data_IF_693777283223
#
_entry.id   IF_693777283223
#
_cell.length_a   1.000
_cell.length_b   1.000
_cell.length_c   1.000
_cell.angle_alpha   90.00
_cell.angle_beta   90.00
_cell.angle_gamma   90.00
#
_symmetry.space_group_name_H-M   'P 1'
#
loop_
_entity.id
_entity.type
_entity.pdbx_description
1 polymer ?
#
# COMPACT_ATOMS: atom_id res chain seq x y z
N UNK A 1 -30.91 26.70 32.44
CA UNK A 1 -32.04 26.79 33.03
C UNK A 1 -33.10 25.87 32.51
N UNK A 2 -33.78 24.97 32.48
CA UNK A 2 -34.55 23.86 31.52
C UNK A 2 -36.17 24.48 32.28
N UNK A 3 -36.77 24.73 31.25
CA UNK A 3 -38.34 25.10 31.37
C UNK A 3 -39.32 24.57 30.42
N UNK A 4 -40.59 24.17 31.05
CA UNK A 4 -41.67 23.12 29.93
C UNK A 4 -42.14 24.40 28.85
N UNK A 5 -42.56 23.80 27.87
CA UNK A 5 -42.82 24.90 27.13
C UNK A 5 -44.38 25.42 26.95
N UNK A 6 -45.25 24.05 27.78
CA UNK A 6 -46.74 25.17 27.76
C UNK A 6 -47.17 24.06 29.16
N UNK A 7 -47.42 24.59 30.06
CA UNK A 7 -47.81 26.22 30.96
C UNK A 7 -46.54 26.55 31.00
N UNK A 8 -45.47 27.75 31.33
CA UNK A 8 -43.91 27.81 31.45
C UNK A 8 -43.82 27.90 32.83
N UNK A 9 -43.04 26.56 33.16
CA UNK A 9 -43.03 26.20 34.25
C UNK A 9 -41.44 25.79 34.54
N UNK A 10 -40.52 26.40 35.45
CA UNK A 10 -39.07 25.32 35.78
C UNK A 10 -39.50 24.08 35.84
N UNK A 11 -38.36 23.70 35.19
CA UNK A 11 -38.48 22.00 35.67
C UNK A 11 -37.04 21.94 36.00
N UNK A 12 -35.70 22.22 36.16
CA UNK A 12 -34.93 22.21 36.64
C UNK A 12 -33.91 23.13 36.15
N UNK A 13 -32.34 22.89 36.81
CA UNK A 13 -30.90 23.31 36.30
C UNK A 13 -30.31 22.04 35.13
N UNK A 14 -29.34 22.47 34.59
CA UNK A 14 -28.53 21.70 33.74
C UNK A 14 -26.99 22.34 33.98
N UNK A 15 -26.13 21.40 33.83
CA UNK A 15 -24.83 21.81 33.71
C UNK A 15 -24.04 21.21 32.20
N UNK A 16 -23.59 21.91 31.09
CA UNK A 16 -22.60 21.53 29.95
C UNK A 16 -21.85 20.96 30.38
N UNK A 17 -21.65 19.49 29.88
CA UNK A 17 -20.53 18.49 30.23
C UNK A 17 -19.67 18.13 29.51
N UNK A 18 -20.07 18.30 28.11
CA UNK A 18 -19.03 18.53 26.57
C UNK A 18 -19.97 19.37 25.73
N UNK A 19 -19.69 20.79 25.11
CA UNK A 19 -20.37 21.21 24.46
C UNK A 19 -20.23 21.12 22.85
N UNK A 20 -19.33 19.71 22.38
CA UNK A 20 -19.29 19.36 20.96
C UNK A 20 -19.39 17.71 21.06
N UNK A 21 -20.65 16.93 22.05
CA UNK A 21 -20.75 15.78 21.96
C UNK A 21 -21.52 15.23 20.61
N UNK A 22 -20.54 14.40 20.55
CA UNK A 22 -21.27 13.31 18.87
C UNK A 22 -22.74 12.78 18.97
N UNK A 23 -22.97 12.58 17.83
CA UNK A 23 -24.91 12.10 18.03
C UNK A 23 -25.03 10.67 18.73
N UNK A 24 -23.95 10.08 18.74
CA UNK A 24 -23.95 9.03 19.61
C UNK A 24 -23.38 8.53 21.06
N UNK A 25 -22.63 9.99 21.18
CA UNK A 25 -22.11 10.27 22.58
C UNK A 25 -22.60 9.79 24.23
N UNK A 26 -21.70 9.20 24.58
CA UNK A 26 -22.39 8.34 25.89
C UNK A 26 -21.98 9.61 26.90
N UNK A 27 -22.99 9.53 27.58
CA UNK A 27 -22.64 10.97 28.83
C UNK A 27 -20.72 10.55 29.53
N UNK A 28 -20.52 11.29 29.70
CA UNK A 28 -19.18 11.48 30.97
C UNK A 28 -19.81 11.26 32.00
N UNK A 29 -19.59 9.86 32.77
CA UNK A 29 -20.06 10.11 33.92
C UNK A 29 -19.39 10.49 35.11
N UNK A 30 -18.64 11.48 35.26
CA UNK A 30 -17.55 12.43 35.83
C UNK A 30 -18.48 13.73 35.76
N UNK A 31 -18.46 14.33 36.96
CA UNK A 31 -19.00 15.28 37.81
C UNK A 31 -18.72 16.51 36.63
N UNK A 32 -19.61 17.30 36.57
CA UNK A 32 -19.30 18.41 35.73
C UNK A 32 -18.21 19.87 36.11
N UNK A 33 -17.97 19.30 37.22
CA UNK A 33 -16.52 19.50 38.26
C UNK A 33 -15.16 18.83 38.05
N UNK A 34 -14.95 18.23 36.93
CA UNK A 34 -14.07 17.04 37.14
C UNK A 34 -12.75 17.56 36.25
N UNK A 35 -11.81 17.28 36.77
CA UNK A 35 -10.18 17.71 36.50
C UNK A 35 -10.18 18.22 35.21
N UNK A 36 -9.62 19.30 34.28
CA UNK A 36 -9.39 19.17 32.99
C UNK A 36 -9.03 18.15 32.02
N UNK A 37 -7.38 17.67 33.19
CA UNK A 37 -7.50 16.36 32.80
C UNK A 37 -7.68 15.49 32.56
N UNK A 38 -8.79 14.75 33.54
CA UNK A 38 -9.99 14.16 33.32
C UNK A 38 -11.17 14.05 32.48
N UNK A 39 -11.50 15.15 32.26
CA UNK A 39 -12.10 15.28 30.92
C UNK A 39 -11.44 15.31 29.64
N UNK A 40 -10.42 15.81 29.11
CA UNK A 40 -9.51 15.59 28.18
C UNK A 40 -9.23 13.84 27.93
N UNK A 41 -9.31 13.32 28.81
CA UNK A 41 -8.72 11.72 29.00
C UNK A 41 -9.97 11.15 28.47
N UNK A 42 -11.43 11.71 28.50
CA UNK A 42 -13.06 11.47 28.12
C UNK A 42 -13.18 11.51 27.06
N UNK A 43 -12.89 13.02 26.78
CA UNK A 43 -12.36 13.53 24.98
C UNK A 43 -11.65 13.15 24.13
N UNK A 44 -10.50 12.53 24.59
CA UNK A 44 -9.58 11.54 23.87
C UNK A 44 -9.90 10.33 23.33
N UNK A 45 -10.38 9.44 24.35
CA UNK A 45 -11.21 7.78 24.76
C UNK A 45 -12.31 7.96 23.75
N UNK A 46 -13.16 9.16 23.77
CA UNK A 46 -14.42 9.26 23.36
C UNK A 46 -14.20 9.49 21.25
N UNK A 47 -12.66 10.10 20.85
CA UNK A 47 -12.35 10.84 19.71
C UNK A 47 -11.63 9.60 18.88
N UNK A 48 -11.17 8.32 19.61
CA UNK A 48 -10.47 7.62 19.65
C UNK A 48 -9.23 8.11 18.39
N UNK A 49 -9.15 6.74 17.16
CA UNK A 49 -8.70 7.23 16.11
C UNK A 49 -8.99 8.70 15.50
N UNK A 50 -9.97 9.43 15.67
CA UNK A 50 -10.51 10.24 15.15
C UNK A 50 -9.34 11.54 15.45
N UNK A 51 -9.14 11.57 16.66
CA UNK A 51 -8.25 12.22 17.48
C UNK A 51 -9.46 13.32 17.97
N UNK A 52 -9.07 14.69 18.89
CA UNK A 52 -9.75 15.42 18.73
C UNK A 52 -8.53 17.09 18.36
N UNK A 53 -8.98 18.08 17.45
CA UNK A 53 -8.99 19.75 17.06
C UNK A 53 -8.13 19.97 18.45
N UNK A 54 -6.83 20.51 18.40
CA UNK A 54 -6.18 21.39 19.61
C UNK A 54 -6.93 22.40 19.29
N UNK A 55 -7.38 22.68 18.59
CA UNK A 55 -7.91 24.42 18.81
C UNK A 55 -9.49 24.23 19.63
N UNK A 56 -10.29 23.04 19.48
CA UNK A 56 -11.58 23.22 20.45
C UNK A 56 -11.21 22.72 21.98
N UNK A 57 -10.34 21.89 22.14
CA UNK A 57 -9.82 21.89 23.84
C UNK A 57 -9.85 22.63 24.92
N UNK A 58 -10.03 24.21 24.93
CA UNK A 58 -10.09 24.92 25.74
C UNK A 58 -11.40 24.87 25.60
N UNK A 59 -12.48 25.18 25.34
CA UNK A 59 -13.78 25.47 25.34
C UNK A 59 -14.55 24.25 25.75
N UNK A 60 -13.90 22.98 24.93
CA UNK A 60 -14.64 21.74 25.67
C UNK A 60 -14.07 21.38 26.86
N UNK A 61 -12.73 21.60 27.27
CA UNK A 61 -12.27 21.08 28.74
C UNK A 61 -12.64 22.54 29.80
N UNK A 62 -13.47 23.42 29.15
CA UNK A 62 -13.45 25.06 30.00
C UNK A 62 -12.39 25.44 30.82
N UNK A 63 -11.17 25.38 29.78
CA UNK A 63 -9.69 25.52 30.15
C UNK A 63 -9.54 27.32 28.99
N UNK A 64 -8.39 28.08 29.89
CA UNK A 64 -7.76 29.05 29.06
C UNK A 64 -6.77 28.24 28.29
N UNK A 65 -6.38 28.96 26.74
CA UNK A 65 -5.70 28.69 25.67
C UNK A 65 -4.35 28.44 26.40
N UNK A 66 -3.71 29.09 27.05
CA UNK A 66 -2.83 29.34 28.31
C UNK A 66 -2.56 27.98 28.55
N UNK A 67 -3.60 27.46 29.34
CA UNK A 67 -3.34 26.25 30.40
C UNK A 67 -3.30 25.36 29.58
N UNK A 68 -3.49 24.99 28.21
CA UNK A 68 -3.11 23.93 27.61
C UNK A 68 -2.31 22.84 27.14
N UNK A 69 -1.34 23.84 26.88
CA UNK A 69 0.25 23.15 26.87
C UNK A 69 0.54 22.92 28.24
N UNK A 70 0.11 22.96 28.92
CA UNK A 70 0.42 22.05 30.68
C UNK A 70 -0.40 20.77 30.89
N UNK A 71 -1.70 21.10 30.03
CA UNK A 71 -2.51 19.95 30.21
C UNK A 71 -2.09 18.36 29.09
N UNK A 72 -1.21 19.39 27.76
CA UNK A 72 -1.02 18.35 27.00
C UNK A 72 0.81 17.66 27.05
N UNK A 73 1.15 18.31 28.15
CA UNK A 73 3.03 18.29 28.19
C UNK A 73 3.37 16.82 28.75
N UNK A 74 2.07 15.88 29.19
CA UNK A 74 2.64 14.57 30.11
C UNK A 74 2.43 13.89 28.61
N UNK A 75 3.10 12.76 28.73
CA UNK A 75 3.36 11.50 28.05
C UNK A 75 2.71 10.83 27.15
N UNK A 76 1.48 11.04 28.28
CA UNK A 76 0.49 10.14 27.82
C UNK A 76 -0.28 10.51 26.45
N UNK A 77 -0.39 11.59 25.90
CA UNK A 77 -1.12 12.68 25.00
C UNK A 77 0.22 12.72 23.83
N UNK A 78 -0.59 11.82 22.31
CA UNK A 78 -0.06 11.99 20.91
C UNK A 78 -0.49 13.54 20.89
N UNK A 79 0.24 14.00 19.90
CA UNK A 79 0.23 15.50 18.91
C UNK A 79 0.47 15.19 17.82
N UNK A 80 -0.40 15.29 16.87
CA UNK A 80 -0.17 15.26 15.06
C UNK A 80 -1.25 16.26 14.35
N UNK A 81 -0.47 17.07 13.61
CA UNK A 81 -1.00 18.13 12.48
C UNK A 81 -2.47 18.79 13.01
N UNK A 82 -2.21 19.13 14.37
CA UNK A 82 -3.32 20.16 14.86
C UNK A 82 -4.21 19.20 15.31
N UNK A 83 -4.09 18.02 16.14
CA UNK A 83 -5.05 17.15 16.48
C UNK A 83 -4.01 16.34 17.94
N UNK A 84 -4.62 15.91 18.70
CA UNK A 84 -4.71 15.25 20.29
C UNK A 84 -5.16 13.88 20.17
N UNK A 85 -4.32 12.91 20.86
CA UNK A 85 -4.55 11.69 20.08
C UNK A 85 -4.45 11.16 21.97
N UNK A 86 -4.85 9.72 22.97
CA UNK A 86 -4.55 8.95 23.50
C UNK A 86 -3.24 8.27 23.13
N UNK A 87 -2.49 8.07 23.74
CA UNK A 87 -0.99 7.74 23.36
C UNK A 87 -1.39 5.94 23.19
N UNK A 88 -2.63 5.39 23.54
CA UNK A 88 -2.68 4.02 24.02
C UNK A 88 -3.27 3.72 22.27
N UNK A 89 -3.88 5.16 21.67
CA UNK A 89 -4.42 4.38 20.09
C UNK A 89 -3.17 4.55 19.53
N UNK A 90 -2.44 5.35 19.61
CA UNK A 90 -1.21 4.97 18.57
C UNK A 90 -0.46 3.94 18.85
N UNK A 91 -0.32 2.75 20.49
CA UNK A 91 0.22 1.71 20.40
C UNK A 91 -1.05 0.48 19.85
N UNK A 92 -2.42 1.15 20.22
CA UNK A 92 -3.45 -0.42 19.63
C UNK A 92 -3.03 -0.53 17.87
N UNK A 93 -3.09 1.07 17.37
CA UNK A 93 -3.30 1.10 15.88
C UNK A 93 -1.54 0.50 15.42
N UNK A 94 -0.49 0.01 16.33
CA UNK A 94 1.21 -0.42 15.84
C UNK A 94 1.13 -1.68 15.96
N UNK A 95 -0.04 -1.97 17.46
CA UNK A 95 0.00 -3.68 16.78
C UNK A 95 -1.13 -4.04 16.38
N UNK A 96 -2.33 -3.75 15.95
CA UNK A 96 -2.96 -3.89 14.24
C UNK A 96 -2.11 -3.95 13.29
N UNK A 97 -1.21 -2.82 12.70
CA UNK A 97 -0.36 -3.14 12.07
C UNK A 97 0.89 -4.16 11.88
N UNK A 98 1.21 -4.62 12.76
CA UNK A 98 2.22 -5.37 12.99
C UNK A 98 1.34 -7.12 12.98
N UNK A 99 0.18 -7.32 13.52
CA UNK A 99 -0.73 -7.99 13.21
C UNK A 99 -1.21 -8.51 11.62
N UNK A 100 -1.62 -7.08 11.07
CA UNK A 100 -1.67 -7.40 9.59
C UNK A 100 -1.11 -8.15 8.96
N UNK A 101 0.53 -7.14 9.30
CA UNK A 101 1.74 -7.24 8.56
C UNK A 101 1.80 -9.43 8.70
N UNK A 102 2.48 -9.69 9.48
CA UNK A 102 2.02 -11.14 9.85
C UNK A 102 1.32 -11.91 9.29
N UNK A 103 -0.09 -12.12 9.53
CA UNK A 103 -1.51 -12.33 9.12
C UNK A 103 -0.83 -12.64 7.29
N UNK A 104 -0.12 -11.37 6.73
CA UNK A 104 -0.34 -11.20 5.19
C UNK A 104 0.84 -12.16 4.91
N UNK A 105 1.76 -12.31 5.61
CA UNK A 105 2.94 -12.75 5.36
C UNK A 105 2.64 -14.27 5.54
N UNK A 106 1.84 -14.93 6.62
CA UNK A 106 0.98 -16.27 6.53
C UNK A 106 0.16 -16.19 5.15
N UNK A 107 -0.40 -15.58 4.79
CA UNK A 107 -1.47 -15.64 3.49
C UNK A 107 -0.79 -16.18 2.44
N UNK A 108 0.35 -15.00 2.38
CA UNK A 108 0.85 -14.90 0.66
C UNK A 108 2.65 -15.06 1.56
N UNK A 109 3.07 -16.13 1.34
CA UNK A 109 4.51 -16.35 1.84
C UNK A 109 5.59 -16.01 1.02
N UNK A 110 5.08 -15.81 -0.53
CA UNK A 110 5.82 -15.76 -1.77
C UNK A 110 5.88 -14.09 -2.23
N UNK A 111 5.07 -13.52 -1.31
CA UNK A 111 5.38 -11.56 -1.44
C UNK A 111 6.45 -10.87 -0.60
N UNK A 112 6.66 -10.03 -1.28
CA UNK A 112 7.72 -9.24 0.16
C UNK A 112 7.19 -8.76 0.81
N UNK A 113 6.13 -8.17 1.07
CA UNK A 113 5.51 -8.13 2.19
C UNK A 113 3.64 -7.40 1.37
N UNK A 114 3.33 -5.63 2.11
CA UNK A 114 1.66 -5.47 2.28
C UNK A 114 2.12 -3.88 1.53
N UNK A 115 1.38 -3.74 0.31
CA UNK A 115 1.43 -2.42 -0.28
C UNK A 115 0.90 -1.28 1.08
N UNK A 116 1.45 -0.62 0.83
CA UNK A 116 0.83 0.78 1.57
C UNK A 116 -0.29 1.18 1.57
N UNK A 117 -1.20 1.17 0.10
CA UNK A 117 -2.39 1.27 -0.02
C UNK A 117 -3.64 0.63 0.71
N UNK A 118 -2.94 -0.87 0.89
CA UNK A 118 -3.69 -2.49 1.54
C UNK A 118 -3.67 -2.14 2.88
N UNK A 119 -2.25 -1.61 3.74
CA UNK A 119 -2.21 -1.04 4.79
C UNK A 119 -3.12 -0.18 5.45
N UNK A 120 -2.98 1.10 5.01
CA UNK A 120 -3.92 2.38 4.69
C UNK A 120 -5.27 2.24 4.85
N UNK A 121 -5.98 1.06 3.96
CA UNK A 121 -7.22 0.70 3.47
C UNK A 121 -7.85 -0.33 4.60
N UNK A 122 -6.96 -1.48 5.16
CA UNK A 122 -7.22 -2.24 6.05
C UNK A 122 -7.30 -1.62 7.52
N UNK A 123 -6.40 -0.51 7.88
CA UNK A 123 -5.96 0.22 9.47
C UNK A 123 -7.20 1.34 9.34
N UNK A 124 -7.69 1.75 8.63
CA UNK A 124 -8.72 2.15 8.51
C UNK A 124 -8.75 3.72 9.32
N UNK A 125 -7.43 3.90 9.59
CA UNK A 125 -7.18 5.32 10.76
C UNK A 125 -7.28 6.51 9.81
N UNK A 126 -7.03 8.00 10.41
CA UNK A 126 -6.20 8.70 9.38
C UNK A 126 -4.98 8.04 8.83
N UNK A 127 -4.38 9.36 7.71
CA UNK A 127 -3.18 8.99 7.12
C UNK A 127 -2.09 9.08 7.97
N UNK A 128 -2.39 10.41 8.80
CA UNK A 128 -1.23 11.26 9.53
C UNK A 128 -0.49 10.37 10.90
N UNK A 129 -1.85 9.60 11.54
CA UNK A 129 -1.52 8.87 12.53
C UNK A 129 -1.06 7.41 12.17
N UNK A 130 -1.44 6.57 10.69
CA UNK A 130 -0.45 5.70 9.76
C UNK A 130 0.45 6.01 9.71
N UNK A 131 0.99 7.28 9.31
CA UNK A 131 2.52 7.53 8.94
C UNK A 131 2.83 7.58 10.24
N UNK A 132 2.45 8.01 11.15
CA UNK A 132 3.20 7.96 12.22
C UNK A 132 3.44 6.43 13.00
N UNK A 133 2.40 5.99 12.91
CA UNK A 133 2.79 4.09 13.68
C UNK A 133 3.78 3.58 12.59
N UNK A 134 3.78 3.89 11.37
CA UNK A 134 4.85 3.28 10.79
C UNK A 134 5.98 3.75 10.89
N UNK A 135 6.43 4.99 10.52
CA UNK A 135 7.88 5.46 11.29
C UNK A 135 8.46 4.72 12.11
N UNK A 136 7.46 4.94 13.27
CA UNK A 136 7.77 4.46 15.37
C UNK A 136 7.76 2.77 15.12
N UNK A 137 6.87 2.53 13.97
CA UNK A 137 6.91 0.76 14.53
C UNK A 137 8.43 0.40 13.29
N UNK A 138 9.45 1.29 13.06
CA UNK A 138 10.27 1.04 11.73
C UNK A 138 10.86 1.52 12.60
N UNK A 139 11.60 2.60 13.73
CA UNK A 139 12.23 3.11 14.33
C UNK A 139 13.03 1.81 15.57
N UNK A 140 11.75 1.03 15.75
CA UNK A 140 11.49 -0.42 16.55
C UNK A 140 11.92 -1.21 16.61
N UNK A 141 12.09 -1.60 14.75
CA UNK A 141 12.61 -2.62 13.67
C UNK A 141 11.30 -3.28 14.23
N UNK A 142 10.52 -3.23 14.51
CA UNK A 142 8.94 -4.02 14.06
C UNK A 142 8.81 -4.42 12.95
N UNK A 143 8.60 -3.25 11.82
CA UNK A 143 8.44 -3.21 10.65
C UNK A 143 9.59 -2.62 9.84
N UNK A 144 9.74 -2.32 8.27
CA UNK A 144 10.50 -1.84 7.53
C UNK A 144 9.71 -1.73 6.41
N UNK A 145 10.22 -0.62 5.04
CA UNK A 145 9.54 0.26 4.07
C UNK A 145 10.12 -0.53 2.99
N UNK A 146 9.93 -0.81 1.83
CA UNK A 146 10.80 -1.34 0.68
C UNK A 146 10.11 -1.54 -0.29
N UNK A 147 10.67 -0.60 -1.25
CA UNK A 147 9.96 -0.42 -2.39
C UNK A 147 8.63 -0.23 -2.79
N UNK A 148 7.78 0.46 -1.53
CA UNK A 148 6.26 0.69 -1.83
C UNK A 148 5.56 -0.30 -0.41
N UNK A 149 6.09 -1.31 -0.31
CA UNK A 149 5.28 -2.45 0.43
C UNK A 149 5.98 -2.01 2.08
N UNK A 150 5.20 -3.03 2.87
CA UNK A 150 5.50 -2.78 4.62
C UNK A 150 5.54 -4.29 4.60
N UNK A 151 6.63 -4.26 5.67
CA UNK A 151 6.94 -6.16 6.06
C UNK A 151 7.77 -5.93 7.49
N UNK A 152 7.54 -7.26 8.02
CA UNK A 152 8.00 -7.29 9.23
C UNK A 152 9.63 -7.23 8.94
N UNK A 153 10.27 -6.58 9.84
CA UNK A 153 11.80 -5.88 9.68
C UNK A 153 12.32 -7.30 9.44
N UNK A 154 13.41 -7.62 8.65
CA UNK A 154 14.02 -8.19 8.39
C UNK A 154 13.27 -9.65 7.18
N UNK A 155 11.92 -9.56 7.03
CA UNK A 155 11.47 -10.48 6.52
C UNK A 155 11.56 -10.60 5.04
N UNK A 156 11.64 -12.19 4.42
CA UNK A 156 12.21 -12.54 3.12
C UNK A 156 11.36 -13.65 2.96
N UNK A 157 10.80 -13.64 1.45
CA UNK A 157 10.23 -15.02 0.94
C UNK A 157 11.09 -15.95 1.72
N UNK A 158 10.64 -17.09 1.59
CA UNK A 158 11.24 -18.37 2.02
C UNK A 158 10.59 -19.65 1.41
N UNK A 159 11.40 -19.61 -0.39
CA UNK A 159 11.01 -21.02 -1.18
C UNK A 159 11.14 -22.43 0.43
N UNK A 160 10.22 -23.26 0.16
CA UNK A 160 10.39 -24.48 0.00
C UNK A 160 11.04 -25.17 -0.73
N UNK A 161 11.76 -26.36 -0.94
CA UNK A 161 12.17 -27.34 -1.60
C UNK A 161 11.90 -27.51 -2.99
N UNK A 162 10.49 -27.67 -2.98
CA UNK A 162 9.68 -28.01 -3.58
C UNK A 162 9.21 -26.55 -4.55
N UNK A 163 9.47 -25.65 -3.59
CA UNK A 163 9.00 -24.34 -4.54
C UNK A 163 10.26 -24.06 -4.98
N UNK A 164 11.65 -24.52 -4.68
CA UNK A 164 12.73 -23.75 -5.29
C UNK A 164 13.02 -24.68 -6.72
N UNK A 165 12.80 -26.02 -6.45
CA UNK A 165 12.26 -27.45 -7.85
C UNK A 165 11.69 -26.20 -8.61
N UNK A 166 10.13 -26.43 -8.30
CA UNK A 166 9.77 -25.39 -8.92
C UNK A 166 10.01 -24.12 -9.77
N UNK A 167 10.45 -23.38 -9.21
CA UNK A 167 11.24 -22.13 -9.76
C UNK A 167 12.08 -22.11 -10.50
N UNK A 168 13.11 -23.05 -10.55
CA UNK A 168 13.57 -23.55 -11.27
C UNK A 168 13.62 -24.04 -12.92
N UNK A 169 12.30 -24.87 -12.66
CA UNK A 169 12.06 -25.58 -14.02
C UNK A 169 10.75 -24.65 -14.93
N UNK A 170 10.62 -23.72 -14.18
CA UNK A 170 9.99 -22.27 -14.81
C UNK A 170 10.50 -21.30 -15.26
N UNK A 171 11.59 -21.38 -14.92
CA UNK A 171 13.27 -20.22 -14.79
C UNK A 171 13.95 -21.42 -16.60
N UNK A 172 13.97 -22.27 -16.44
CA UNK A 172 14.72 -22.88 -17.64
C UNK A 172 13.38 -23.48 -18.74
N UNK A 173 12.11 -23.07 -18.42
CA UNK A 173 11.56 -23.25 -19.26
C UNK A 173 11.01 -22.07 -20.18
N UNK A 174 11.00 -21.01 -19.31
CA UNK A 174 11.11 -19.59 -20.27
C UNK A 174 12.11 -19.45 -20.80
N UNK A 175 13.60 -20.16 -20.10
CA UNK A 175 14.87 -19.77 -20.83
C UNK A 175 14.94 -20.50 -22.40
N UNK A 176 14.50 -21.84 -22.34
CA UNK A 176 13.94 -22.85 -23.54
C UNK A 176 12.94 -22.01 -24.77
N UNK A 177 12.05 -21.41 -24.12
CA UNK A 177 11.11 -21.44 -25.19
C UNK A 177 11.44 -20.35 -26.37
N UNK A 178 12.44 -19.52 -25.95
CA UNK A 178 13.11 -18.41 -26.53
C UNK A 178 12.48 -17.13 -26.58
N UNK A 179 11.68 -17.09 -27.76
CA UNK A 179 10.81 -15.95 -28.18
C UNK A 179 9.24 -15.88 -28.04
N UNK A 180 8.93 -17.38 -27.82
CA UNK A 180 7.38 -18.16 -27.55
C UNK A 180 6.99 -18.59 -26.30
N UNK A 181 7.42 -17.50 -25.13
CA UNK A 181 7.07 -18.01 -24.17
C UNK A 181 5.66 -18.79 -24.00
N UNK A 182 5.21 -19.75 -22.90
CA UNK A 182 3.96 -20.00 -22.40
C UNK A 182 3.20 -19.03 -21.28
N UNK A 183 2.08 -19.20 -22.07
CA UNK A 183 0.81 -18.00 -20.96
C UNK A 183 1.00 -18.51 -19.39
N UNK A 184 1.09 -17.28 -18.40
CA UNK A 184 0.81 -17.72 -17.05
C UNK A 184 -0.55 -18.84 -16.81
N UNK A 185 -1.24 -19.03 -17.51
CA UNK A 185 -2.53 -20.04 -17.55
C UNK A 185 -1.98 -21.26 -17.75
N UNK A 186 -0.96 -21.22 -18.60
CA UNK A 186 -0.28 -22.88 -19.51
C UNK A 186 0.66 -23.12 -18.00
N UNK A 187 1.87 -21.88 -17.84
CA UNK A 187 2.25 -22.51 -16.76
C UNK A 187 1.95 -22.92 -15.13
N UNK A 188 0.69 -22.27 -15.15
CA UNK A 188 0.10 -22.98 -14.00
C UNK A 188 -0.64 -23.81 -14.23
N UNK A 189 -1.19 -24.27 -15.58
CA UNK A 189 -1.59 -25.55 -15.55
C UNK A 189 -0.65 -26.84 -15.34
N UNK A 190 0.86 -26.60 -15.96
CA UNK A 190 1.76 -27.54 -15.79
C UNK A 190 2.72 -27.39 -14.56
N UNK A 191 2.64 -26.55 -13.81
CA UNK A 191 3.42 -26.37 -12.40
C UNK A 191 2.55 -26.44 -11.15
N UNK A 192 1.41 -25.73 -11.62
CA UNK A 192 0.28 -25.50 -10.12
C UNK A 192 -0.06 -24.21 -10.25
N UNK A 193 -1.23 -23.86 -9.27
CA UNK A 193 -1.52 -22.09 -8.97
C UNK A 193 -0.30 -21.15 -8.61
N UNK A 194 0.97 -22.10 -8.19
CA UNK A 194 1.53 -20.79 -7.40
C UNK A 194 2.77 -20.38 -8.47
N UNK A 195 2.54 -21.07 -9.63
CA UNK A 195 3.46 -20.81 -11.06
C UNK A 195 3.67 -19.26 -11.02
N UNK A 196 2.28 -18.32 -11.19
CA UNK A 196 2.21 -17.10 -11.00
C UNK A 196 3.18 -16.33 -9.63
N UNK A 197 3.08 -16.77 -8.92
CA UNK A 197 3.77 -16.10 -7.67
C UNK A 197 5.15 -16.52 -7.35
N UNK A 198 5.67 -17.43 -8.12
CA UNK A 198 6.82 -17.28 -8.78
C UNK A 198 7.62 -17.23 -10.05
N UNK A 199 6.41 -16.86 -10.97
CA UNK A 199 6.84 -15.65 -12.09
C UNK A 199 7.27 -14.48 -11.17
N UNK A 200 6.19 -14.00 -10.12
CA UNK A 200 6.60 -12.35 -10.10
C UNK A 200 8.25 -12.59 -9.39
N UNK A 201 8.35 -13.26 -8.42
CA UNK A 201 9.67 -13.60 -7.83
C UNK A 201 10.99 -13.57 -8.84
N UNK A 202 10.60 -14.31 -9.79
CA UNK A 202 11.51 -14.24 -10.68
C UNK A 202 11.72 -13.12 -11.72
N UNK A 203 10.64 -12.10 -11.57
CA UNK A 203 10.64 -10.98 -12.30
C UNK A 203 11.01 -9.80 -11.28
N UNK A 204 10.86 -10.23 -9.97
CA UNK A 204 11.63 -9.03 -8.99
C UNK A 204 13.28 -9.14 -8.93
N UNK A 205 13.54 -10.87 -8.88
CA UNK A 205 15.28 -11.18 -9.47
C UNK A 205 15.74 -10.37 -10.69
N UNK A 206 14.91 -10.11 -11.49
CA UNK A 206 15.52 -9.11 -13.01
C UNK A 206 15.56 -10.70 -13.92
N UNK A 207 15.39 -11.55 -13.38
CA UNK A 207 15.28 -13.22 -14.56
C UNK A 207 14.99 -13.33 -15.85
N UNK A 208 13.13 -12.86 -15.28
CA UNK A 208 12.39 -12.89 -16.22
C UNK A 208 11.71 -11.39 -16.11
N UNK A 209 10.93 -10.71 -17.52
CA UNK A 209 10.71 -9.34 -17.54
C UNK A 209 8.79 -9.86 -18.11
N UNK A 210 7.75 -9.00 -17.54
CA UNK A 210 6.50 -9.27 -17.80
C UNK A 210 6.85 -8.09 -19.25
N UNK A 211 6.25 -9.11 -20.38
CA UNK A 211 5.98 -7.93 -21.53
C UNK A 211 4.88 -7.43 -21.98
N UNK A 212 3.88 -8.70 -21.32
CA UNK A 212 2.30 -8.35 -21.16
C UNK A 212 1.60 -9.21 -20.01
N UNK A 213 1.00 -8.64 -19.64
CA UNK A 213 -0.26 -9.18 -18.14
C UNK A 213 0.01 -10.52 -18.20
N UNK A 214 0.17 -11.13 -19.09
CA UNK A 214 0.00 -12.83 -19.27
C UNK A 214 1.09 -13.52 -19.61
N UNK A 215 2.00 -12.76 -19.89
CA UNK A 215 3.27 -13.57 -20.67
C UNK A 215 4.78 -12.55 -20.44
N UNK A 216 5.68 -13.82 -19.68
CA UNK A 216 6.95 -13.56 -19.26
C UNK A 216 8.06 -14.12 -19.78
N UNK A 217 8.99 -13.16 -20.41
CA UNK A 217 9.99 -13.61 -20.76
C UNK A 217 11.62 -13.45 -20.32
N UNK A 218 12.32 -14.55 -20.41
CA UNK A 218 13.47 -14.81 -19.79
C UNK A 218 14.08 -13.02 -20.38
N UNK A 219 15.26 -12.64 -19.48
CA UNK A 219 15.69 -11.62 -19.55
C UNK A 219 16.64 -11.52 -20.68
N UNK A 220 17.26 -12.52 -20.71
CA UNK A 220 18.03 -13.09 -21.73
C UNK A 220 17.63 -13.12 -23.35
N UNK A 221 16.21 -14.10 -23.55
CA UNK A 221 15.67 -13.95 -24.43
C UNK A 221 15.27 -12.72 -24.79
N UNK A 222 14.67 -11.76 -24.22
CA UNK A 222 13.87 -10.64 -24.29
C UNK A 222 15.24 -9.78 -24.65
N UNK A 223 16.35 -9.73 -24.07
CA UNK A 223 17.36 -8.94 -24.51
C UNK A 223 17.94 -9.30 -25.61
N UNK A 224 18.09 -10.55 -25.95
CA UNK A 224 18.37 -10.89 -27.43
C UNK A 224 17.25 -10.58 -28.89
N UNK A 225 16.15 -10.36 -28.05
CA UNK A 225 15.23 -10.29 -29.28
C UNK A 225 15.15 -8.60 -29.22
N UNK A 226 15.80 -7.71 -28.44
CA UNK A 226 15.88 -6.42 -28.39
C UNK A 226 16.65 -5.90 -29.39
N UNK A 227 17.76 -6.90 -29.17
CA UNK A 227 19.48 -6.74 -29.97
C UNK A 227 18.45 -7.26 -31.64
N UNK A 228 18.09 -8.05 -31.67
CA UNK A 228 17.84 -8.50 -33.33
C UNK A 228 17.02 -7.36 -33.72
N UNK A 229 15.63 -6.99 -33.22
CA UNK A 229 14.83 -5.79 -33.62
C UNK A 229 15.80 -4.61 -34.20
N UNK A 230 16.75 -4.26 -32.96
CA UNK A 230 17.62 -3.26 -33.57
C UNK A 230 18.78 -2.98 -34.86
N UNK A 231 19.25 -4.61 -34.83
CA UNK A 231 20.13 -5.13 -36.18
C UNK A 231 19.23 -4.95 -37.33
N UNK A 232 17.73 -5.41 -37.43
CA UNK A 232 17.29 -5.04 -38.15
C UNK A 232 16.09 -3.56 -38.63
N UNK A 233 16.63 -2.97 -37.68
CA UNK A 233 15.53 -1.46 -37.94
C UNK A 233 16.84 -0.40 -38.16
N UNK A 234 16.72 0.46 -39.40
CA UNK A 234 17.37 1.64 -39.67
C UNK A 234 16.73 2.40 -39.39
N UNK A 235 17.53 3.71 -38.28
CA UNK A 235 17.23 4.70 -37.59
C UNK A 235 16.61 5.58 -39.04
N UNK A 236 15.58 6.39 -38.41
CA UNK A 236 14.37 7.16 -39.19
C UNK A 236 13.59 6.27 -40.27
N UNK A 237 13.85 4.69 -40.49
CA UNK A 237 13.09 4.31 -41.53
C UNK A 237 12.12 3.61 -40.81
N UNK A 238 10.61 3.60 -40.92
CA UNK A 238 9.59 3.29 -40.72
C UNK A 238 9.04 1.82 -41.10
N UNK A 239 9.08 0.84 -40.57
CA UNK A 239 8.82 -0.90 -40.88
C UNK A 239 7.10 -1.06 -40.31
N UNK A 240 6.70 -2.09 -40.77
CA UNK A 240 5.05 -2.52 -40.98
C UNK A 240 5.13 -3.95 -40.12
N UNK A 241 4.23 -3.92 -39.58
CA UNK A 241 4.48 -4.97 -38.73
C UNK A 241 4.60 -6.38 -39.63
N UNK A 242 3.96 -6.19 -40.67
CA UNK A 242 4.37 -7.91 -41.57
C UNK A 242 6.13 -7.69 -41.96
N UNK A 243 6.69 -6.72 -42.25
CA UNK A 243 8.39 -6.75 -42.16
C UNK A 243 8.46 -6.88 -40.65
N UNK A 244 8.60 -6.35 -39.67
CA UNK A 244 9.19 -6.75 -38.78
C UNK A 244 8.83 -7.99 -38.14
N UNK A 245 7.80 -8.75 -38.59
CA UNK A 245 7.26 -10.59 -38.50
C UNK A 245 8.46 -10.79 -39.12
N UNK A 246 9.00 -10.78 -40.32
CA UNK A 246 10.04 -11.35 -40.76
C UNK A 246 11.49 -11.51 -40.20
N UNK A 247 11.42 -10.44 -40.11
CA UNK A 247 12.83 -9.99 -39.19
C UNK A 247 13.04 -10.95 -38.15
N UNK A 248 12.14 -10.89 -37.67
CA UNK A 248 11.82 -11.48 -36.40
C UNK A 248 11.81 -12.88 -35.76
N UNK A 249 10.99 -13.17 -36.66
CA UNK A 249 10.59 -14.73 -36.85
C UNK A 249 9.44 -15.37 -35.75
N UNK A 250 8.85 -14.79 -35.35
CA UNK A 250 7.74 -15.21 -34.00
C UNK A 250 6.56 -15.06 -34.71
N UNK A 251 5.72 -15.61 -34.47
CA UNK A 251 3.92 -15.23 -35.09
C UNK A 251 3.25 -14.16 -34.54
N UNK A 252 1.69 -13.71 -35.31
CA UNK A 252 1.86 -12.67 -34.98
C UNK A 252 1.37 -12.61 -33.49
N UNK A 253 0.92 -13.52 -32.67
CA UNK A 253 0.66 -13.93 -31.36
C UNK A 253 1.95 -13.05 -30.50
N UNK A 254 2.72 -13.28 -30.67
CA UNK A 254 4.02 -13.06 -29.82
C UNK A 254 4.22 -11.55 -30.46
N UNK A 255 4.55 -11.00 -31.62
CA UNK A 255 4.89 -9.85 -32.26
C UNK A 255 3.97 -8.42 -32.16
N UNK A 256 3.01 -8.52 -31.43
CA UNK A 256 2.12 -7.62 -31.25
C UNK A 256 2.57 -7.19 -29.69
N UNK A 257 2.49 -7.89 -28.59
CA UNK A 257 2.60 -7.67 -26.78
C UNK A 257 4.46 -7.22 -26.96
N UNK A 258 4.90 -8.07 -27.75
CA UNK A 258 6.98 -7.79 -27.36
C UNK A 258 7.04 -5.87 -28.39
N UNK A 259 6.23 -6.05 -29.53
CA UNK A 259 6.31 -4.35 -29.85
C UNK A 259 5.64 -2.95 -29.09
N UNK A 260 4.96 -3.34 -28.49
CA UNK A 260 3.87 -2.80 -27.39
C UNK A 260 4.74 -2.60 -26.32
N UNK A 261 5.20 -3.74 -26.05
CA UNK A 261 6.77 -3.69 -24.48
C UNK A 261 7.81 -2.43 -25.10
N UNK A 262 8.01 -2.26 -25.73
CA UNK A 262 9.19 -1.91 -26.96
C UNK A 262 8.95 -0.70 -27.36
N UNK A 263 7.65 -0.25 -27.64
CA UNK A 263 6.91 0.92 -27.22
C UNK A 263 6.74 1.93 -25.87
N UNK A 264 6.06 0.76 -24.90
CA UNK A 264 6.59 1.57 -23.50
C UNK A 264 7.95 1.56 -22.92
N UNK A 265 9.17 0.72 -23.39
CA UNK A 265 10.15 0.98 -23.18
C UNK A 265 11.29 2.27 -23.98
N UNK A 266 10.49 3.13 -25.15
CA UNK A 266 11.19 3.88 -25.71
C UNK A 266 11.63 3.54 -26.67
N UNK A 267 12.34 2.31 -26.68
CA UNK A 267 12.78 1.58 -27.99
C UNK A 267 12.51 1.86 -29.20
N UNK A 268 11.15 1.50 -29.39
CA UNK A 268 10.30 2.02 -30.92
C UNK A 268 9.94 2.84 -30.34
N UNK A 269 8.85 3.55 -31.73
CA UNK A 269 7.89 4.90 -31.48
C UNK A 269 6.91 4.16 -32.55
N UNK A 270 5.63 3.71 -31.94
CA UNK A 270 4.30 3.89 -32.93
C UNK A 270 3.96 5.13 -33.95
N UNK A 271 3.70 4.77 -35.38
CA UNK A 271 3.45 5.20 -36.29
C UNK A 271 2.25 5.55 -37.31
N UNK A 272 1.39 6.14 -38.07
CA UNK A 272 0.45 5.59 -39.03
C UNK A 272 0.75 4.20 -39.70
N UNK A 273 1.56 4.06 -40.21
CA UNK A 273 2.10 2.78 -40.89
C UNK A 273 2.63 2.06 -40.69
N UNK A 274 3.38 2.18 -39.34
CA UNK A 274 4.20 1.32 -38.82
C UNK A 274 4.91 1.77 -37.32
N UNK A 275 6.60 1.45 -37.53
CA UNK A 275 6.75 1.68 -36.38
C UNK A 275 8.52 2.09 -36.58
N UNK A 276 9.09 2.91 -35.59
CA UNK A 276 10.73 3.61 -36.48
C UNK A 276 11.23 3.50 -34.58
N UNK A 277 12.63 2.63 -35.00
CA UNK A 277 13.71 2.82 -34.10
C UNK A 277 13.98 4.34 -33.35
N UNK A 278 13.60 3.93 -31.99
CA UNK A 278 14.34 5.23 -31.21
C UNK A 278 15.24 5.18 -30.42
N UNK A 279 15.63 4.07 -29.41
CA UNK A 279 16.32 3.89 -28.99
C UNK A 279 17.81 4.59 -29.30
N UNK A 280 18.83 4.75 -28.05
CA UNK A 280 20.20 4.71 -28.28
C UNK A 280 20.52 3.80 -28.92
#
# INVERSE_FOLDING_TARGET
MLRSASPAATVGGGIVIDPFATRRARPWSTSAHAPAAERLSLALNEAGEAGVEIASLPVRLGVLPRELAGLLAPKEVLQLNGRVYAVDVSASLEQRLVRLVDEAHRARPLEPGVSLQEVRSRLAAPAELIDFVLARAAERHLVETAGGVIRAFGWSPRLTEAQRDKLRQIDDTLRQAAHEPPSVAELEARFGVQASDLLKMLEREGRVVAVEGERFYSAEGLASLVARLRAGMVKGREYSPAELREYLGFSRKFLIPFLEYCDRQGLTMRTTTGRSWRGT
#
